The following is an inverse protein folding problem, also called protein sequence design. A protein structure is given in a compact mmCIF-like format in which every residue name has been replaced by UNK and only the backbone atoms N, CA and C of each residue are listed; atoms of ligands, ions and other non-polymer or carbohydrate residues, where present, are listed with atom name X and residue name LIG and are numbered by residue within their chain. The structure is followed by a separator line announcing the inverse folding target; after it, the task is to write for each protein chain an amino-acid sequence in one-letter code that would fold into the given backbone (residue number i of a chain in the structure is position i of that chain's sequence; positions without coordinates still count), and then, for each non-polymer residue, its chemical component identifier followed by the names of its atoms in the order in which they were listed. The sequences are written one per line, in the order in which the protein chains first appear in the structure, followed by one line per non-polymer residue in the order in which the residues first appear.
data_IF_256479380943
#
_entry.id   IF_256479380943
#
_cell.length_a   1.000
_cell.length_b   1.000
_cell.length_c   1.000
_cell.angle_alpha   90.00
_cell.angle_beta   90.00
_cell.angle_gamma   90.00
#
_symmetry.space_group_name_H-M   'P 1'
#
loop_
_entity.id
_entity.type
_entity.pdbx_description
1 polymer ?
#
# COMPACT_ATOMS: atom_id res chain seq x y z
N UNK A 1 -2.95 10.41 -21.25
CA UNK A 1 -2.68 10.07 -20.24
C UNK A 1 -4.09 10.39 -19.11
N UNK A 2 -3.94 11.83 -18.78
CA UNK A 2 -5.18 12.18 -17.73
C UNK A 2 -6.71 12.28 -18.15
N UNK A 3 -6.85 12.29 -19.33
CA UNK A 3 -8.26 11.90 -19.78
C UNK A 3 -8.60 10.29 -19.90
N UNK A 4 -7.66 9.26 -20.49
CA UNK A 4 -7.28 7.87 -19.83
C UNK A 4 -7.92 7.79 -18.37
N UNK A 5 -7.29 8.03 -17.60
CA UNK A 5 -7.20 8.13 -16.04
C UNK A 5 -8.94 8.64 -15.51
N UNK A 6 -9.08 9.23 -16.42
CA UNK A 6 -10.36 9.98 -15.87
C UNK A 6 -11.56 9.35 -16.33
N UNK A 7 -11.49 8.46 -17.49
CA UNK A 7 -12.36 7.67 -18.10
C UNK A 7 -12.57 6.23 -17.16
N UNK A 8 -11.47 5.69 -15.90
CA UNK A 8 -11.96 4.85 -14.72
C UNK A 8 -13.08 4.95 -14.46
N UNK A 9 -12.81 6.57 -13.83
CA UNK A 9 -14.74 6.81 -12.76
C UNK A 9 -15.28 6.65 -13.81
N UNK A 10 -15.90 6.54 -15.02
CA UNK A 10 -17.01 5.72 -16.00
C UNK A 10 -17.73 4.35 -15.73
N UNK A 11 -16.11 3.71 -15.35
CA UNK A 11 -16.42 2.40 -15.09
C UNK A 11 -18.02 2.36 -14.08
N UNK A 12 -18.75 1.15 -13.86
CA UNK A 12 -19.86 0.69 -12.79
C UNK A 12 -18.93 1.60 -11.29
N UNK A 13 -19.94 1.89 -10.85
CA UNK A 13 -19.67 2.48 -9.41
C UNK A 13 -18.66 2.73 -8.72
N UNK A 14 -17.05 3.15 -9.71
CA UNK A 14 -16.03 3.88 -9.17
C UNK A 14 -16.07 4.73 -8.83
N UNK A 15 -16.74 5.96 -9.37
CA UNK A 15 -17.01 7.24 -8.94
C UNK A 15 -17.66 7.10 -7.52
N UNK A 16 -18.57 6.57 -7.65
CA UNK A 16 -19.53 6.90 -5.69
C UNK A 16 -18.39 6.22 -4.86
N UNK A 17 -18.27 5.01 -5.26
CA UNK A 17 -17.27 4.21 -3.80
C UNK A 17 -15.72 4.91 -4.11
N UNK A 18 -15.13 5.67 -4.81
CA UNK A 18 -14.10 6.73 -4.29
C UNK A 18 -14.73 8.27 -3.57
N UNK A 19 -16.01 8.73 -4.05
CA UNK A 19 -16.38 9.30 -3.35
C UNK A 19 -16.75 9.06 -2.04
N UNK A 20 -17.01 7.91 -1.67
CA UNK A 20 -17.36 7.00 -0.38
C UNK A 20 -16.07 7.39 0.85
N UNK A 21 -14.78 6.59 -0.22
CA UNK A 21 -13.43 6.79 0.41
C UNK A 21 -12.85 8.28 0.83
N UNK A 22 -13.25 9.24 -0.07
CA UNK A 22 -12.83 10.89 0.20
C UNK A 22 -13.70 11.22 1.58
N UNK A 23 -14.96 10.55 1.66
CA UNK A 23 -16.34 10.75 2.95
C UNK A 23 -15.56 10.33 4.08
N UNK A 24 -15.31 9.52 4.03
CA UNK A 24 -14.59 8.43 5.00
C UNK A 24 -13.64 9.26 5.57
N UNK A 25 -12.56 9.49 4.54
CA UNK A 25 -10.90 9.95 4.89
C UNK A 25 -11.44 11.63 6.00
N UNK A 26 -11.97 11.98 4.99
CA UNK A 26 -12.59 13.94 5.37
C UNK A 26 -13.15 13.67 6.90
N UNK A 27 -14.17 12.47 7.45
CA UNK A 27 -14.85 12.52 8.60
C UNK A 27 -13.36 11.82 9.68
N UNK A 28 -12.86 11.38 9.31
CA UNK A 28 -11.33 10.90 10.05
C UNK A 28 -10.46 11.98 10.48
N UNK A 29 -10.12 12.69 9.27
CA UNK A 29 -9.47 14.11 9.20
C UNK A 29 -9.94 14.61 10.46
N UNK A 30 -11.43 15.36 10.42
CA UNK A 30 -11.82 15.65 11.46
C UNK A 30 -11.92 15.17 12.86
N UNK A 31 -12.09 14.33 12.79
CA UNK A 31 -12.01 13.44 14.18
C UNK A 31 -11.56 14.27 15.94
N UNK A 32 -11.77 14.48 16.70
CA UNK A 32 -11.53 15.33 18.09
C UNK A 32 -10.30 14.66 18.18
N UNK A 33 -9.75 13.70 17.95
CA UNK A 33 -8.68 13.22 19.03
C UNK A 33 -6.98 13.82 18.02
N UNK A 34 -7.30 13.75 16.63
CA UNK A 34 -5.93 14.30 15.55
C UNK A 34 -6.05 15.75 15.73
N UNK A 35 -7.01 16.65 16.72
CA UNK A 35 -6.25 17.90 16.76
C UNK A 35 -5.25 18.25 17.69
N UNK A 36 -5.14 16.91 18.18
CA UNK A 36 -3.86 17.17 19.42
C UNK A 36 -3.18 16.15 19.53
N UNK A 37 -3.42 14.83 18.67
CA UNK A 37 -2.94 13.22 18.98
C UNK A 37 -2.67 12.82 17.21
N UNK A 38 -2.17 13.70 16.00
CA UNK A 38 -2.11 13.11 15.35
C UNK A 38 -0.72 11.84 15.22
N UNK A 39 0.50 12.80 16.16
CA UNK A 39 1.72 11.33 16.30
C UNK A 39 1.49 10.23 17.02
N UNK A 40 0.47 10.21 17.55
CA UNK A 40 -0.01 8.81 18.04
C UNK A 40 -0.86 8.06 17.44
N UNK A 41 -1.58 8.74 16.83
CA UNK A 41 -2.60 8.08 16.08
C UNK A 41 -2.05 7.33 14.71
N UNK A 42 -0.72 8.15 14.29
CA UNK A 42 -0.79 7.97 12.36
C UNK A 42 0.99 6.46 13.41
N UNK A 43 1.35 6.71 14.21
CA UNK A 43 2.21 5.74 14.82
C UNK A 43 1.80 4.31 15.16
N UNK A 44 0.67 4.93 15.88
CA UNK A 44 -0.59 3.43 16.07
C UNK A 44 -1.15 2.93 14.67
N UNK A 45 -1.06 3.62 13.19
CA UNK A 45 -1.79 3.48 12.32
C UNK A 45 -0.69 2.68 11.83
N UNK A 46 0.49 3.05 11.44
CA UNK A 46 1.47 2.26 11.23
C UNK A 46 2.21 1.33 11.66
N UNK A 47 2.08 0.31 13.06
CA UNK A 47 1.54 -0.74 13.64
C UNK A 47 0.89 -1.79 13.29
N UNK A 48 -0.73 -1.09 13.07
CA UNK A 48 -1.54 -2.19 12.29
C UNK A 48 -1.40 -2.02 10.90
N UNK A 49 -0.95 -1.44 10.43
CA UNK A 49 -0.11 -1.28 9.00
C UNK A 49 0.46 -2.16 8.53
N UNK A 50 1.69 -1.99 9.51
CA UNK A 50 2.51 -3.41 9.15
C UNK A 50 2.02 -4.90 9.38
N UNK A 51 1.11 -4.65 10.97
CA UNK A 51 0.57 -6.09 10.86
C UNK A 51 -0.67 -6.81 9.96
N UNK A 52 -1.16 -6.07 9.32
CA UNK A 52 -1.95 -6.22 8.44
C UNK A 52 -0.94 -6.44 6.97
N UNK A 53 -0.44 -6.05 6.40
CA UNK A 53 0.40 -6.11 5.74
C UNK A 53 1.37 -7.04 5.32
N UNK A 54 2.07 -7.49 6.63
CA UNK A 54 2.51 -9.17 6.24
C UNK A 54 1.55 -10.25 6.83
N UNK A 55 0.29 -9.86 7.32
CA UNK A 55 -1.06 -10.83 7.25
C UNK A 55 -1.14 -11.17 5.48
N UNK A 56 -1.04 -9.63 4.80
CA UNK A 56 -1.41 -10.54 3.65
C UNK A 56 -0.85 -11.14 2.47
N UNK A 57 0.39 -11.58 3.42
CA UNK A 57 1.74 -12.45 2.36
C UNK A 57 1.39 -13.48 3.42
N UNK A 58 0.84 -13.54 3.92
CA UNK A 58 0.51 -14.70 4.78
C UNK A 58 1.16 -14.92 6.23
N UNK A 59 2.10 -13.86 6.82
CA UNK A 59 2.93 -13.74 7.88
C UNK A 59 2.11 -13.10 8.88
N UNK A 60 0.77 -13.82 9.42
CA UNK A 60 0.17 -13.48 10.88
C UNK A 60 0.42 -13.22 12.19
N UNK A 61 0.38 -12.15 12.42
CA UNK A 61 1.15 -12.12 14.06
C UNK A 61 0.28 -10.95 14.78
N UNK A 62 -0.07 -11.03 15.83
CA UNK A 62 -0.57 -10.81 17.23
C UNK A 62 0.07 -9.11 17.18
N UNK A 63 -1.16 -8.14 17.75
CA UNK A 63 -0.59 -6.50 17.46
C UNK A 63 0.35 -5.99 17.93
N UNK A 64 -0.01 -6.68 19.67
CA UNK A 64 0.64 -6.41 20.71
C UNK A 64 2.20 -6.82 20.11
N UNK A 65 2.40 -7.93 19.64
CA UNK A 65 4.28 -8.52 19.34
C UNK A 65 4.47 -7.34 18.22
N UNK A 66 3.76 -7.26 17.31
CA UNK A 66 3.67 -5.93 16.18
C UNK A 66 4.95 -4.36 17.03
N UNK A 67 3.70 -4.14 17.51
CA UNK A 67 3.99 -3.12 18.40
C UNK A 67 4.85 -2.87 19.10
N UNK A 68 5.19 -3.84 19.89
CA UNK A 68 6.41 -4.06 20.98
C UNK A 68 7.53 -4.08 19.96
N UNK A 69 7.86 -4.83 18.63
CA UNK A 69 8.96 -4.80 17.66
C UNK A 69 9.37 -3.35 17.74
N UNK A 70 8.16 -2.79 16.70
CA UNK A 70 8.16 -1.52 16.33
C UNK A 70 8.93 -0.32 17.40
N UNK A 71 8.31 -0.54 18.47
CA UNK A 71 8.70 0.64 19.77
C UNK A 71 10.12 0.00 20.27
N UNK A 72 10.37 -0.85 19.85
CA UNK A 72 12.28 -1.35 20.30
C UNK A 72 12.07 -1.98 21.62
N UNK A 73 10.43 -2.12 22.05
CA UNK A 73 10.40 -2.98 23.87
C UNK A 73 10.69 -4.70 23.35
N UNK A 74 10.60 -4.66 22.25
CA UNK A 74 11.01 -6.37 22.13
C UNK A 74 12.31 -6.50 21.03
N UNK A 75 13.40 -7.18 21.08
CA UNK A 75 14.01 -7.22 20.48
C UNK A 75 13.95 -8.35 19.06
N UNK A 76 14.52 -7.70 17.83
CA UNK A 76 13.91 -8.99 16.64
C UNK A 76 15.21 -9.93 17.13
N UNK A 77 14.98 -11.59 17.20
CA UNK A 77 15.91 -12.41 17.03
C UNK A 77 16.70 -12.65 15.99
N UNK A 78 17.73 -13.04 16.20
CA UNK A 78 19.02 -13.15 15.65
C UNK A 78 18.81 -13.94 14.13
N UNK A 79 18.17 -15.10 14.45
CA UNK A 79 17.59 -15.82 13.18
C UNK A 79 15.76 -15.73 12.95
N UNK A 80 15.88 -15.01 11.86
CA UNK A 80 14.48 -14.52 11.09
C UNK A 80 14.04 -16.08 10.66
N UNK A 81 13.05 -16.65 10.94
CA UNK A 81 12.12 -17.49 10.63
C UNK A 81 11.39 -17.08 9.11
N UNK A 82 11.22 -17.47 8.51
CA UNK A 82 9.84 -16.78 6.92
C UNK A 82 9.08 -15.97 7.05
N UNK A 83 8.67 -16.31 8.76
CA UNK A 83 7.49 -15.53 8.43
C UNK A 83 8.04 -13.94 8.90
N UNK A 84 8.63 -13.98 10.30
CA UNK A 84 9.54 -12.43 10.60
C UNK A 84 10.13 -12.14 10.28
N UNK A 85 10.84 -12.27 8.82
CA UNK A 85 11.36 -11.81 7.62
C UNK A 85 10.01 -11.02 6.62
N UNK A 86 9.15 -11.59 6.84
CA UNK A 86 7.91 -10.84 6.03
C UNK A 86 7.62 -9.87 6.88
N UNK A 87 7.71 -9.80 8.11
CA UNK A 87 7.11 -9.30 9.17
C UNK A 87 7.95 -8.07 9.08
N UNK A 88 9.12 -8.57 9.09
CA UNK A 88 10.14 -7.32 9.58
C UNK A 88 10.30 -6.42 7.92
N UNK A 89 9.93 -7.16 7.01
CA UNK A 89 9.83 -6.54 5.76
C UNK A 89 8.56 -5.23 5.43
N UNK A 90 7.54 -6.34 5.79
CA UNK A 90 6.47 -5.02 6.27
C UNK A 90 6.55 -3.82 7.20
N UNK A 91 7.25 -4.28 8.34
CA UNK A 91 7.39 -3.12 9.39
C UNK A 91 8.21 -2.09 9.11
N UNK A 92 9.40 -2.51 7.77
CA UNK A 92 10.31 -1.63 7.56
C UNK A 92 10.06 -0.95 6.07
N UNK A 93 8.70 -1.40 5.72
CA UNK A 93 8.26 -1.03 4.30
C UNK A 93 7.30 0.34 4.85
N UNK A 94 6.45 -0.07 5.59
CA UNK A 94 5.19 0.87 6.68
C UNK A 94 6.19 1.85 6.88
N UNK A 95 7.14 1.86 7.53
CA UNK A 95 7.66 2.96 8.28
C UNK A 95 8.54 4.02 7.55
N UNK A 96 8.82 3.33 6.11
CA UNK A 96 10.06 4.04 4.94
C UNK A 96 8.53 5.09 4.16
N UNK A 97 7.29 4.32 4.12
CA UNK A 97 6.58 5.09 3.52
C UNK A 97 6.39 6.41 4.09
N UNK A 98 6.36 6.56 5.36
CA UNK A 98 6.36 8.15 5.78
C UNK A 98 7.02 9.23 5.13
N UNK A 99 8.27 8.27 4.94
CA UNK A 99 9.33 9.12 4.50
C UNK A 99 9.65 9.71 2.89
N UNK A 100 9.11 8.61 1.76
CA UNK A 100 8.87 9.05 1.10
C UNK A 100 7.32 9.61 0.18
N UNK A 101 6.45 10.27 1.30
CA UNK A 101 5.41 10.90 1.03
C UNK A 101 5.82 12.01 0.15
N UNK A 102 7.11 12.78 0.86
CA UNK A 102 7.43 14.12 -0.35
C UNK A 102 8.19 14.30 -1.56
N UNK A 103 8.32 12.49 -1.97
CA UNK A 103 9.37 12.20 -3.16
C UNK A 103 7.95 11.32 -4.08
N UNK A 104 6.91 10.80 -4.01
CA UNK A 104 5.97 9.64 -4.56
C UNK A 104 5.75 10.87 -5.57
N UNK A 105 5.20 12.38 -5.48
CA UNK A 105 4.57 12.43 -6.54
C UNK A 105 5.96 13.15 -7.81
N UNK A 106 6.68 13.41 -7.47
CA UNK A 106 8.14 13.81 -8.39
C UNK A 106 9.26 13.15 -8.47
N UNK A 107 9.35 11.92 -8.30
CA UNK A 107 10.38 10.51 -8.20
C UNK A 107 9.71 9.42 -7.54
N UNK A 108 8.42 8.85 -8.33
CA UNK A 108 7.79 7.71 -7.84
C UNK A 108 8.87 6.73 -7.97
N UNK A 109 9.75 6.53 -9.12
CA UNK A 109 10.91 5.31 -9.31
C UNK A 109 11.59 5.56 -8.01
N UNK A 110 12.10 6.72 -7.68
CA UNK A 110 13.32 6.39 -6.53
C UNK A 110 12.40 6.25 -5.03
N UNK A 111 11.01 6.67 -5.09
CA UNK A 111 10.08 6.16 -3.87
C UNK A 111 10.00 4.71 -3.98
N UNK A 112 9.84 3.94 -5.02
CA UNK A 112 9.79 2.68 -5.23
C UNK A 112 10.67 1.79 -5.13
N UNK A 113 12.15 2.37 -5.75
CA UNK A 113 13.66 1.78 -4.83
C UNK A 113 13.37 1.70 -3.73
N UNK A 114 13.26 2.59 -2.99
CA UNK A 114 13.56 3.18 -1.45
C UNK A 114 12.63 1.84 -0.63
N UNK A 115 11.48 1.92 -1.08
CA UNK A 115 10.69 1.00 -0.37
C UNK A 115 11.08 -0.28 -1.20
N UNK A 116 11.42 -0.82 -2.02
CA UNK A 116 11.84 -2.44 -1.96
C UNK A 116 13.23 -2.40 -1.46
N UNK A 117 14.40 -1.28 -1.15
CA UNK A 117 15.87 -1.36 0.19
C UNK A 117 14.88 -1.81 1.22
N UNK A 118 13.97 -0.71 1.65
CA UNK A 118 13.44 -1.31 3.29
C UNK A 118 12.54 -2.75 3.19
N UNK A 119 11.97 -2.65 2.19
CA UNK A 119 10.43 -4.31 2.35
C UNK A 119 11.63 -5.62 2.30
N UNK A 120 12.59 -5.57 1.50
CA UNK A 120 13.44 -6.74 1.22
C UNK A 120 14.60 -7.11 1.54
N UNK A 121 14.95 -6.19 2.41
CA UNK A 121 16.21 -6.36 2.93
C UNK A 121 16.16 -7.52 4.29
N UNK A 122 15.02 -7.86 4.83
CA UNK A 122 15.49 -8.81 5.67
C UNK A 122 15.83 -10.27 4.54
N UNK A 123 15.34 -10.52 2.81
CA UNK A 123 15.51 -11.92 2.62
C UNK A 123 16.45 -11.32 1.07
N UNK A 124 16.30 -10.26 0.85
CA UNK A 124 17.29 -9.95 -0.53
C UNK A 124 18.57 -9.55 -0.31
N UNK A 125 19.83 -9.59 -0.89
CA UNK A 125 20.83 -9.52 -0.58
C UNK A 125 21.49 -8.97 -1.60
N UNK A 126 22.52 -8.07 -2.04
CA UNK A 126 23.41 -7.72 -2.99
C UNK A 126 22.42 -6.61 -4.15
N UNK A 127 23.06 -6.73 -4.81
CA UNK A 127 22.61 -5.56 -5.83
C UNK A 127 21.63 -5.83 -6.73
N UNK A 128 20.35 -6.77 -6.49
CA UNK A 128 19.02 -6.51 -6.60
C UNK A 128 18.18 -5.57 -5.64
N UNK A 129 18.65 -5.51 -4.82
CA UNK A 129 18.11 -4.30 -3.97
C UNK A 129 17.85 -3.15 -4.75
N UNK A 130 16.66 -2.87 -4.37
CA UNK A 130 16.27 -1.28 -4.94
C UNK A 130 16.39 -1.25 -6.38
N UNK A 131 16.61 -2.36 -7.49
CA UNK A 131 16.59 -2.03 -8.54
C UNK A 131 15.53 -3.18 -9.27
N UNK A 132 15.11 -3.16 -11.00
CA UNK A 132 14.40 -3.91 -11.07
C UNK A 132 15.05 -5.38 -11.72
N UNK A 133 14.05 -6.53 -11.90
CA UNK A 133 14.36 -7.82 -12.27
C UNK A 133 15.20 -7.54 -13.36
N UNK A 134 15.93 -8.66 -13.83
CA UNK A 134 16.87 -8.60 -15.19
C UNK A 134 17.28 -9.54 -15.39
N UNK A 135 17.31 -9.87 -16.66
CA UNK A 135 17.78 -10.83 -17.12
C UNK A 135 16.99 -12.35 -17.44
N UNK A 136 17.17 -13.08 -16.52
CA UNK A 136 16.45 -14.40 -16.02
C UNK A 136 15.84 -14.14 -14.78
N UNK A 137 16.06 -13.31 -14.23
CA UNK A 137 15.53 -12.86 -12.50
C UNK A 137 14.21 -13.46 -12.69
N UNK A 138 13.16 -14.29 -11.82
CA UNK A 138 12.32 -14.27 -11.98
C UNK A 138 11.76 -13.94 -10.09
N UNK A 139 10.27 -13.74 -9.82
CA UNK A 139 9.49 -13.47 -9.08
C UNK A 139 8.62 -14.60 -8.53
N UNK A 140 8.82 -15.47 -7.42
CA UNK A 140 7.61 -16.70 -6.89
C UNK A 140 6.73 -15.78 -6.12
N UNK A 141 6.01 -14.21 -5.93
CA UNK A 141 5.41 -14.10 -4.86
C UNK A 141 4.26 -13.77 -5.89
N UNK A 142 3.13 -13.75 -5.24
CA UNK A 142 1.75 -13.25 -6.10
C UNK A 142 1.44 -14.17 -7.46
N UNK A 143 1.77 -15.85 -7.00
CA UNK A 143 1.52 -16.90 -7.91
C UNK A 143 -0.16 -16.95 -8.12
N UNK A 144 -0.58 -16.43 -7.46
CA UNK A 144 -2.11 -16.61 -7.76
C UNK A 144 -2.40 -16.09 -8.59
N UNK A 145 -1.70 -14.52 -9.49
CA UNK A 145 -1.87 -13.60 -10.64
C UNK A 145 -1.25 -14.48 -11.62
N UNK A 146 -0.55 -15.55 -11.51
CA UNK A 146 0.02 -16.07 -13.01
C UNK A 146 1.19 -16.07 -13.11
N UNK A 147 1.77 -16.23 -13.99
CA UNK A 147 3.77 -15.75 -14.13
C UNK A 147 3.63 -14.31 -14.38
N UNK A 148 5.06 -14.45 -13.63
CA UNK A 148 5.58 -12.42 -13.60
C UNK A 148 6.05 -12.02 -14.88
N UNK A 149 5.52 -10.98 -15.19
CA UNK A 149 5.82 -10.23 -16.66
C UNK A 149 7.52 -10.23 -17.00
N UNK A 150 8.05 -10.88 -17.99
CA UNK A 150 9.30 -10.62 -18.31
C UNK A 150 10.48 -10.00 -17.93
N UNK A 151 11.37 -9.79 -17.32
CA UNK A 151 12.35 -8.79 -16.93
C UNK A 151 12.30 -7.87 -18.15
N UNK A 152 12.59 -8.25 -19.60
CA UNK A 152 12.39 -7.02 -20.98
C UNK A 152 11.17 -5.91 -21.20
N UNK A 153 10.34 -6.30 -20.31
CA UNK A 153 9.20 -5.20 -20.49
C UNK A 153 9.20 -4.25 -19.04
N UNK A 154 9.69 -4.76 -17.63
CA UNK A 154 9.43 -4.15 -16.46
C UNK A 154 9.87 -2.53 -16.30
N UNK A 155 10.80 -2.12 -17.28
CA UNK A 155 11.65 -0.81 -17.31
C UNK A 155 10.36 -0.13 -17.99
N UNK A 156 9.89 -0.78 -19.04
CA UNK A 156 8.57 0.18 -19.79
C UNK A 156 7.82 0.60 -19.51
N UNK A 157 7.43 -0.66 -18.32
CA UNK A 157 5.98 -1.03 -17.36
C UNK A 157 6.14 0.31 -16.36
N UNK A 158 7.34 0.22 -15.70
CA UNK A 158 7.45 1.36 -14.40
C UNK A 158 7.65 2.53 -15.19
N UNK A 159 8.22 2.98 -16.59
CA UNK A 159 8.13 4.46 -17.30
C UNK A 159 6.55 4.95 -17.07
N UNK A 160 5.80 3.62 -17.68
CA UNK A 160 4.26 4.21 -17.58
C UNK A 160 3.30 4.64 -16.45
N UNK A 161 4.43 3.68 -15.51
CA UNK A 161 3.58 4.06 -14.38
C UNK A 161 4.23 5.11 -13.25
N UNK A 162 5.56 5.86 -13.90
CA UNK A 162 5.88 7.09 -13.34
C UNK A 162 4.42 7.88 -13.91
N UNK A 163 4.46 8.39 -15.53
CA UNK A 163 3.67 9.11 -16.08
C UNK A 163 2.29 8.93 -15.24
N UNK A 164 1.99 7.87 -14.70
CA UNK A 164 0.23 7.62 -14.52
C UNK A 164 0.61 8.57 -12.82
N UNK A 165 1.27 8.35 -12.39
CA UNK A 165 1.70 8.83 -11.15
C UNK A 165 1.92 10.34 -10.94
N UNK A 166 2.67 10.54 -12.27
CA UNK A 166 3.18 12.21 -12.18
C UNK A 166 1.71 12.68 -12.79
N UNK A 167 0.80 12.36 -13.82
CA UNK A 167 -0.17 12.91 -14.56
C UNK A 167 -1.57 12.88 -13.08
N UNK A 168 -1.49 12.10 -12.41
CA UNK A 168 -2.84 11.88 -10.79
C UNK A 168 -2.24 12.97 -9.86
N UNK A 169 -0.76 13.14 -9.72
CA UNK A 169 -0.48 14.13 -8.61
C UNK A 169 -0.49 15.38 -9.16
N UNK A 170 -0.88 16.18 -10.65
CA UNK A 170 -0.50 17.08 -10.95
C UNK A 170 -2.26 18.00 -11.47
N UNK A 171 -2.96 17.04 -10.86
CA UNK A 171 -4.34 16.92 -11.29
C UNK A 171 -5.40 16.73 -10.24
N UNK A 172 -6.86 17.70 -10.30
CA UNK A 172 -8.18 17.03 -9.07
C UNK A 172 -9.00 16.17 -10.39
N UNK A 173 -8.63 16.16 -11.59
CA UNK A 173 -9.36 15.52 -11.92
C UNK A 173 -9.96 13.98 -12.03
N UNK A 174 -8.79 13.05 -11.23
CA UNK A 174 -8.94 11.41 -10.74
C UNK A 174 -8.91 11.46 -9.47
N UNK A 175 -9.83 11.42 -9.07
CA UNK A 175 -10.00 10.53 -7.56
C UNK A 175 -9.07 10.42 -6.89
N UNK A 176 -7.69 10.69 -5.53
CA UNK A 176 -6.85 10.24 -5.22
C UNK A 176 -6.81 8.84 -5.26
N UNK A 177 -7.64 7.84 -4.71
CA UNK A 177 -8.44 6.97 -4.56
C UNK A 177 -7.94 6.05 -5.63
N UNK A 178 -8.97 6.10 -6.66
CA UNK A 178 -8.39 5.52 -8.12
C UNK A 178 -6.58 6.00 -8.45
N UNK A 179 -6.11 6.67 -7.85
CA UNK A 179 -4.82 6.93 -8.84
C UNK A 179 -3.90 6.04 -8.20
N UNK A 180 -4.06 5.95 -6.23
CA UNK A 180 -3.30 4.96 -5.40
C UNK A 180 -3.66 3.42 -6.11
N UNK A 181 -5.30 3.23 -5.89
CA UNK A 181 -5.14 1.66 -6.67
C UNK A 181 -4.63 1.56 -7.22
N UNK A 182 -4.70 2.13 -8.31
CA UNK A 182 -4.45 1.79 -10.08
C UNK A 182 -2.62 1.18 -10.21
N UNK A 183 -2.06 2.28 -9.02
CA UNK A 183 -0.10 2.24 -9.00
C UNK A 183 -0.36 1.02 -8.25
N UNK A 184 -1.16 0.72 -6.66
CA UNK A 184 -0.88 -0.47 -6.31
C UNK A 184 -1.01 -1.97 -7.45
N UNK A 185 -2.54 -1.59 -7.63
CA UNK A 185 -2.60 -3.19 -8.91
C UNK A 185 -0.98 -3.01 -9.66
N UNK A 186 -0.58 -2.06 -10.12
CA UNK A 186 0.77 -2.27 -11.21
C UNK A 186 2.14 -2.70 -10.63
N UNK A 187 2.27 -2.09 -9.54
CA UNK A 187 3.19 -2.77 -8.95
C UNK A 187 2.89 -3.94 -8.62
N UNK A 188 2.09 -4.66 -8.20
CA UNK A 188 1.46 -6.29 -7.83
C UNK A 188 1.74 -7.40 -9.24
N UNK A 189 1.15 -6.60 -10.66
CA UNK A 189 1.36 -6.98 -11.86
C UNK A 189 2.62 -7.12 -12.46
N UNK A 190 3.21 -5.67 -12.04
CA UNK A 190 4.42 -6.08 -12.70
C UNK A 190 5.39 -6.27 -11.90
N UNK A 191 5.22 -6.82 -10.79
CA UNK A 191 6.37 -7.19 -10.07
C UNK A 191 7.72 -6.84 -10.43
N UNK A 192 8.02 -5.76 -10.14
CA UNK A 192 9.40 -5.33 -10.95
C UNK A 192 10.65 -5.80 -9.88
N UNK A 193 10.38 -6.41 -8.38
CA UNK A 193 11.27 -6.62 -8.11
C UNK A 193 11.45 -8.48 -8.20
N UNK A 194 12.74 -9.30 -7.87
CA UNK A 194 12.60 -10.41 -6.70
C UNK A 194 11.92 -10.86 -6.01
N UNK A 195 11.59 -9.97 -5.23
CA UNK A 195 10.96 -10.22 -3.97
C UNK A 195 10.45 -8.71 -2.81
N UNK A 196 9.15 -8.90 -2.35
CA UNK A 196 8.42 -7.99 -1.69
C UNK A 196 7.84 -7.04 -3.07
N UNK A 197 7.18 -7.37 -3.31
CA UNK A 197 6.51 -6.61 -4.68
C UNK A 197 5.00 -6.38 -4.03
N UNK A 198 4.37 -7.21 -2.93
CA UNK A 198 3.33 -6.89 -2.44
C UNK A 198 3.23 -5.93 -1.50
N UNK A 199 4.26 -6.22 -0.25
CA UNK A 199 4.81 -5.15 0.43
C UNK A 199 4.98 -3.85 -0.32
N UNK A 200 6.04 -3.57 -1.51
CA UNK A 200 6.08 -2.12 -1.82
C UNK A 200 4.82 -1.83 -2.51
N UNK A 201 4.28 -2.81 -2.89
CA UNK A 201 2.59 -2.41 -3.62
C UNK A 201 1.92 -1.16 -2.48
N UNK A 202 1.76 -1.83 -1.58
CA UNK A 202 0.58 -1.65 0.22
C UNK A 202 1.73 -0.45 0.58
N UNK A 203 2.81 -0.37 0.59
CA UNK A 203 3.64 0.73 0.90
C UNK A 203 3.56 2.21 0.05
N UNK A 204 3.69 1.75 -0.93
CA UNK A 204 3.12 3.11 -1.80
C UNK A 204 1.71 3.52 -1.97
N UNK A 205 0.92 2.86 -1.84
CA UNK A 205 -0.54 3.00 -1.93
C UNK A 205 -0.53 3.96 -0.89
N UNK A 206 0.26 3.45 0.19
CA UNK A 206 -0.22 4.02 1.54
C UNK A 206 0.52 5.63 1.60
N UNK A 207 1.78 5.77 0.97
CA UNK A 207 2.44 7.21 0.33
C UNK A 207 1.43 7.90 -0.31
N UNK A 208 0.68 7.26 -0.86
CA UNK A 208 0.34 8.30 -2.14
C UNK A 208 -0.98 8.38 -1.90
N UNK A 209 -1.75 7.52 -0.98
CA UNK A 209 -3.05 8.18 -0.22
C UNK A 209 -2.91 9.69 0.40
N UNK A 210 -1.65 9.79 1.31
CA UNK A 210 -1.25 10.74 2.18
C UNK A 210 -0.69 11.92 1.19
N UNK A 211 0.08 11.77 0.32
CA UNK A 211 0.61 12.83 -0.83
C UNK A 211 -0.07 12.81 -1.82
N UNK A 212 -0.86 12.34 -1.74
CA UNK A 212 -2.43 13.27 -2.60
C UNK A 212 -3.38 13.98 -1.91
N UNK A 213 -3.66 13.82 -0.79
CA UNK A 213 -4.11 14.32 0.38
C UNK A 213 -5.57 13.63 0.65
N UNK A 214 -5.53 12.81 0.12
CA UNK A 214 -6.81 11.90 0.63
C UNK A 214 -7.22 11.85 2.25
N UNK A 215 -5.88 11.20 2.87
CA UNK A 215 -5.66 10.86 4.24
C UNK A 215 -4.43 11.73 4.46
N UNK A 216 -4.65 13.30 4.84
CA UNK A 216 -3.12 13.99 5.12
C UNK A 216 -2.29 13.61 6.35
N UNK A 217 -3.27 13.14 7.15
CA UNK A 217 -2.57 12.88 8.94
C UNK A 217 -1.88 11.64 8.79
N UNK A 218 -1.93 10.59 7.68
CA UNK A 218 -1.50 9.46 7.85
C UNK A 218 -1.93 8.12 8.58
N UNK A 219 -3.35 8.66 9.44
CA UNK A 219 -3.66 7.66 10.45
C UNK A 219 -4.95 6.52 10.10
N UNK A 220 -5.06 6.53 8.72
CA UNK A 220 -6.32 6.02 8.00
C UNK A 220 -5.04 4.36 7.83
N UNK A 221 -5.84 3.42 7.79
CA UNK A 221 -5.17 1.81 7.79
C UNK A 221 -5.50 1.41 6.14
N UNK A 222 -5.10 1.85 5.47
CA UNK A 222 -5.45 1.11 3.66
C UNK A 222 -5.15 -0.51 3.94
N UNK A 223 -3.92 -1.26 4.52
CA UNK A 223 -3.54 -2.64 4.56
C UNK A 223 -4.69 -3.11 5.40
N UNK A 224 -5.13 -2.75 6.47
CA UNK A 224 -6.34 -3.19 7.23
C UNK A 224 -7.60 -3.33 6.69
N UNK A 225 -7.67 -2.46 5.49
CA UNK A 225 -8.71 -2.37 4.73
C UNK A 225 -9.16 -3.40 3.74
N UNK A 226 -7.56 -3.79 3.43
CA UNK A 226 -7.63 -4.75 2.23
C UNK A 226 -7.42 -6.25 2.96
N UNK A 227 -7.28 -6.30 4.14
CA UNK A 227 -7.63 -7.80 5.27
C UNK A 227 -9.23 -7.88 5.62
N UNK A 228 -9.50 -6.49 5.97
CA UNK A 228 -11.09 -6.71 6.10
C UNK A 228 -12.56 -7.76 5.70
N UNK A 229 -12.23 -8.13 4.35
CA UNK A 229 -12.71 -8.96 3.28
C UNK A 229 -12.11 -10.23 3.71
N UNK A 230 -11.23 -10.52 3.97
CA UNK A 230 -10.06 -11.62 3.83
C UNK A 230 -8.92 -11.75 2.61
N UNK A 231 -7.45 -12.10 3.15
CA UNK A 231 -7.01 -12.71 1.74
C UNK A 231 -7.41 -12.84 0.10
N UNK A 232 -8.61 -13.67 0.33
CA UNK A 232 -9.11 -14.08 -1.22
C UNK A 232 -9.43 -12.78 -1.94
N UNK A 233 -10.41 -11.81 -0.74
CA UNK A 233 -11.31 -11.00 -1.83
C UNK A 233 -10.12 -9.80 -2.29
N UNK A 234 -8.91 -9.52 -1.53
CA UNK A 234 -7.91 -9.18 -1.93
C UNK A 234 -6.97 -9.61 -3.16
N UNK A 235 -6.48 -11.00 -3.30
CA UNK A 235 -6.13 -11.92 -4.42
C UNK A 235 -6.83 -11.71 -5.25
N UNK A 236 -8.12 -12.26 -5.43
CA UNK A 236 -9.20 -11.87 -6.26
C UNK A 236 -9.68 -11.02 -7.47
N UNK A 237 -9.24 -10.15 -6.82
CA UNK A 237 -9.43 -8.41 -7.22
C UNK A 237 -8.13 -8.72 -8.08
N UNK A 238 -6.80 -8.61 -7.42
CA UNK A 238 -5.76 -8.59 -8.07
C UNK A 238 -6.17 -9.55 -9.19
N UNK A 239 -6.14 -10.70 -9.80
CA UNK A 239 -6.39 -11.46 -10.68
C UNK A 239 -7.05 -11.30 -11.61
N UNK A 240 -8.29 -10.36 -10.76
CA UNK A 240 -9.35 -9.98 -12.13
C UNK A 240 -8.38 -8.71 -13.10
N UNK A 241 -7.76 -8.17 -11.88
CA UNK A 241 -6.92 -6.83 -12.73
C UNK A 241 -6.19 -7.46 -13.57
N UNK A 242 -5.47 -8.22 -13.58
CA UNK A 242 -4.48 -8.75 -14.27
C UNK A 242 -4.78 -9.85 -15.80
N UNK A 243 -6.13 -10.15 -15.65
CA UNK A 243 -6.66 -10.75 -16.36
C UNK A 243 -7.11 -9.71 -17.16
N UNK A 244 -7.09 -8.45 -16.89
CA UNK A 244 -7.90 -6.75 -17.90
C UNK A 244 -8.83 -6.98 -17.92
N UNK A 245 -9.19 -5.92 -19.22
CA UNK A 245 -10.61 -5.57 -19.35
C UNK A 245 -11.27 -4.81 -18.51
N UNK A 246 -12.16 -4.13 -19.02
CA UNK A 246 -13.06 -2.99 -17.87
C UNK A 246 -13.48 -3.48 -16.83
N UNK A 247 -14.27 -4.91 -16.76
CA UNK A 247 -14.26 -5.27 -15.79
C UNK A 247 -13.87 -6.01 -14.64
N UNK A 248 -12.60 -6.60 -14.85
CA UNK A 248 -11.87 -6.88 -13.99
C UNK A 248 -11.09 -5.66 -13.31
N UNK A 249 -10.81 -4.61 -14.16
CA UNK A 249 -10.15 -3.32 -13.46
C UNK A 249 -11.25 -2.83 -12.83
N UNK A 250 -12.45 -2.30 -13.24
CA UNK A 250 -13.51 -1.92 -12.18
C UNK A 250 -13.77 -2.95 -10.81
N UNK A 251 -13.36 -4.50 -11.12
CA UNK A 251 -13.32 -5.23 -9.63
C UNK A 251 -12.40 -4.30 -8.62
N UNK A 252 -11.09 -4.56 -9.12
CA UNK A 252 -10.10 -3.66 -8.39
C UNK A 252 -10.01 -2.75 -7.83
N UNK A 253 -10.37 -1.75 -8.66
CA UNK A 253 -10.86 0.06 -8.15
C UNK A 253 -12.18 -0.01 -6.96
N UNK A 254 -12.90 -1.12 -7.18
CA UNK A 254 -14.00 -1.03 -5.80
C UNK A 254 -13.67 -1.61 -4.96
N UNK A 255 -12.37 -2.81 -5.00
CA UNK A 255 -12.23 -3.41 -3.67
C UNK A 255 -11.58 -2.44 -3.31
N UNK A 256 -10.58 -2.33 -3.69
CA UNK A 256 -9.64 -0.98 -3.29
C UNK A 256 -10.37 -0.01 -2.36
N UNK A 257 -11.28 1.11 -3.23
CA UNK A 257 -12.01 2.03 -2.96
C UNK A 257 -12.43 1.42 -1.25
N UNK A 258 -13.05 0.39 -1.62
CA UNK A 258 -13.93 -0.11 -0.60
C UNK A 258 -13.08 -0.21 0.88
N UNK A 259 -11.67 -0.54 0.34
CA UNK A 259 -10.41 -1.11 1.25
C UNK A 259 -9.74 0.26 2.12
N UNK A 260 -10.09 1.30 1.08
CA UNK A 260 -9.68 2.68 1.84
C UNK A 260 -10.80 3.49 2.83
N UNK A 261 -12.41 2.71 2.80
CA UNK A 261 -13.13 3.58 3.38
C UNK A 261 -13.12 2.34 4.70
N UNK A 262 -13.10 1.49 4.56
CA UNK A 262 -12.76 0.22 5.84
C UNK A 262 -11.30 0.69 6.60
N UNK A 263 -10.24 0.73 5.82
CA UNK A 263 -9.31 2.02 6.91
C UNK A 263 -9.17 3.41 7.52
N UNK A 264 -9.93 3.91 7.12
CA UNK A 264 -10.67 5.11 7.83
C UNK A 264 -11.49 5.03 9.09
N UNK A 265 -12.18 3.41 8.68
CA UNK A 265 -12.92 3.14 9.86
C UNK A 265 -11.74 2.94 10.90
N UNK A 266 -10.69 2.20 10.56
CA UNK A 266 -9.74 1.40 11.41
C UNK A 266 -9.00 2.73 11.84
N UNK A 267 -8.15 3.64 10.93
CA UNK A 267 -7.94 5.02 11.88
C UNK A 267 -8.76 5.81 12.89
N UNK A 268 -10.37 5.73 12.60
CA UNK A 268 -11.20 6.04 13.92
C UNK A 268 -10.76 5.47 15.07
N UNK A 269 -11.24 4.17 15.00
CA UNK A 269 -10.78 2.78 15.83
C UNK A 269 -9.57 2.95 16.60
N UNK A 270 -8.43 3.62 15.72
CA UNK A 270 -6.87 4.33 16.55
C UNK A 270 -7.41 5.40 17.51
N UNK A 271 -7.58 6.77 16.44
CA UNK A 271 -8.06 7.76 16.93
C UNK A 271 -9.06 7.77 18.40
N UNK A 272 -9.74 7.09 18.81
CA UNK A 272 -10.92 6.87 19.66
C UNK A 272 -10.01 6.47 20.91
N UNK A 273 -8.63 5.21 20.78
CA UNK A 273 -8.26 4.22 21.40
C UNK A 273 -6.89 5.70 22.14
N UNK A 274 -6.38 6.56 21.10
CA UNK A 274 -5.89 7.19 21.43
C UNK A 274 -6.26 8.59 22.47
N UNK A 275 -7.19 8.83 21.95
CA UNK A 275 -8.10 9.51 23.04
C UNK A 275 -8.61 9.43 24.58
N UNK A 276 -8.93 7.96 24.55
CA UNK A 276 -9.54 7.15 25.49
C UNK A 276 -7.85 6.88 26.69
N UNK A 277 -6.70 7.39 26.26
CA UNK A 277 -5.20 7.35 26.81
C UNK A 277 -5.12 5.45 26.75
N UNK A 278 -5.94 4.55 25.68
CA UNK A 278 -5.69 3.30 25.88
C UNK A 278 -4.35 3.05 25.14
N UNK A 279 -3.94 3.28 24.61
CA UNK A 279 -2.46 3.71 23.45
C UNK A 279 -1.32 4.65 24.18
N UNK A 280 -0.50 4.14 25.04
CA UNK A 280 0.22 4.49 25.72
C UNK A 280 1.46 3.63 25.15
#
# INVERSE_FOLDING_TARGET
MLDQLAALTELPDVRDRADAAREACTRLRFHEALRRRIPEASAESRVRGAQASAALDGAEFPVDVVRELMSGARDWPDDLDPGLRTLKGAVSATAESERVVALVRTAPLQALARLHVAAASPVVRGEALGRPRIGDEDCTELVDLGPAPAPTVVAARLASLSDVVVAGAGSNRVPAAVVAALVHAEIASIRPFVHGNGLVARAMERALVQALGLDPTGVAVPEAGHVANGGPAYLGALTAYVQGGAAGVGLWLSQAEEAMVRGAAEGARISDAVRAGRLT
#
